data_IF_208719178440
#
_entry.id   IF_208719178440
#
_cell.length_a   1.000
_cell.length_b   1.000
_cell.length_c   1.000
_cell.angle_alpha   90.00
_cell.angle_beta   90.00
_cell.angle_gamma   90.00
#
_symmetry.space_group_name_H-M   'P 1'
#
loop_
_entity.id
_entity.type
_entity.pdbx_description
1 polymer ?
#
# COMPACT_ATOMS: atom_id res chain seq x y z
N UNK A 1 -0.84 46.09 -32.13
CA UNK A 1 -1.35 45.73 -33.05
C UNK A 1 -0.36 43.79 -32.74
N UNK A 2 -1.05 42.71 -32.18
CA UNK A 2 -1.71 41.71 -32.71
C UNK A 2 -0.38 40.90 -33.17
N UNK A 3 -0.28 39.56 -33.52
CA UNK A 3 -1.18 38.75 -32.51
C UNK A 3 -0.09 37.71 -32.05
N UNK A 4 0.06 36.92 -30.40
CA UNK A 4 -1.11 35.84 -29.73
C UNK A 4 -0.46 34.84 -30.40
N UNK A 5 0.41 34.12 -30.63
CA UNK A 5 0.72 32.91 -30.90
C UNK A 5 1.36 32.00 -29.94
N UNK A 6 -0.05 31.92 -29.09
CA UNK A 6 -0.42 31.24 -28.12
C UNK A 6 -0.49 29.25 -28.80
N UNK A 7 0.67 28.66 -29.01
CA UNK A 7 0.24 27.33 -29.44
C UNK A 7 0.29 26.93 -28.24
N UNK A 8 -1.42 26.73 -27.84
CA UNK A 8 -1.47 25.36 -27.59
C UNK A 8 -0.44 24.29 -27.51
N UNK A 9 -0.09 24.33 -26.88
CA UNK A 9 0.40 22.79 -25.53
C UNK A 9 -1.01 21.65 -25.15
N UNK A 10 -1.46 21.08 -25.60
CA UNK A 10 -2.30 20.19 -25.30
C UNK A 10 -1.94 18.96 -24.16
N UNK A 11 -1.05 18.87 -22.98
CA UNK A 11 -0.31 18.35 -22.72
C UNK A 11 0.20 19.03 -21.49
N UNK A 12 -0.89 19.59 -20.48
CA UNK A 12 -0.38 19.97 -18.84
C UNK A 12 -0.73 18.16 -18.30
N UNK A 13 0.94 18.22 -18.34
CA UNK A 13 1.13 16.74 -18.08
C UNK A 13 1.55 17.12 -16.00
N UNK A 14 0.74 17.24 -15.70
CA UNK A 14 0.79 17.22 -14.32
C UNK A 14 1.98 16.14 -13.94
N UNK A 15 3.20 16.76 -14.25
CA UNK A 15 4.61 15.99 -13.34
C UNK A 15 4.39 16.05 -12.13
N UNK A 16 3.34 15.26 -11.84
CA UNK A 16 3.44 15.29 -10.11
C UNK A 16 4.73 14.48 -9.68
N UNK A 17 5.61 14.67 -8.81
CA UNK A 17 6.27 14.22 -7.95
C UNK A 17 6.49 12.97 -7.64
N UNK A 18 6.80 11.98 -8.47
CA UNK A 18 6.81 10.76 -7.72
C UNK A 18 7.47 10.47 -6.77
N UNK A 19 7.20 10.09 -5.54
CA UNK A 19 8.13 9.68 -4.33
C UNK A 19 8.76 8.62 -4.85
N UNK A 20 10.50 8.49 -4.72
CA UNK A 20 11.10 7.43 -5.00
C UNK A 20 11.15 6.39 -3.50
N UNK A 21 10.16 6.57 -3.01
CA UNK A 21 9.69 6.20 -1.18
C UNK A 21 9.87 4.33 -1.24
N UNK A 22 10.63 3.33 -1.24
CA UNK A 22 10.07 1.73 -1.32
C UNK A 22 9.29 1.57 -0.16
N UNK A 23 8.20 1.04 -0.68
CA UNK A 23 7.32 0.52 -0.37
C UNK A 23 7.54 -0.75 -0.03
N UNK A 24 6.79 -1.08 1.23
CA UNK A 24 6.73 -2.16 1.81
C UNK A 24 5.47 -3.03 2.11
N UNK A 25 5.23 -4.03 0.66
CA UNK A 25 3.59 -4.47 0.56
C UNK A 25 3.57 -5.72 1.57
N UNK A 26 4.65 -6.43 2.17
CA UNK A 26 4.37 -6.99 3.25
C UNK A 26 3.53 -5.97 4.44
N UNK A 27 3.64 -4.66 5.11
CA UNK A 27 2.74 -4.33 5.50
C UNK A 27 1.41 -3.66 5.02
N UNK A 28 1.37 -3.56 3.63
CA UNK A 28 -0.07 -3.38 3.56
C UNK A 28 -0.93 -4.24 3.65
N UNK A 29 -2.24 -3.41 3.13
CA UNK A 29 -3.81 -4.06 4.01
C UNK A 29 -4.06 -5.08 2.47
N UNK A 30 -3.82 -4.52 1.69
CA UNK A 30 -4.35 -5.14 0.41
C UNK A 30 -3.27 -6.39 0.13
N UNK A 31 -2.10 -6.65 0.66
CA UNK A 31 -1.24 -7.33 0.00
C UNK A 31 -1.84 -8.70 0.66
N UNK A 32 -2.36 -10.19 -0.19
CA UNK A 32 -2.52 -11.52 -0.40
C UNK A 32 -1.45 -12.27 -0.31
N UNK A 33 -1.11 -13.40 0.30
CA UNK A 33 -0.78 -14.59 0.39
C UNK A 33 -1.35 -15.22 -0.32
N UNK A 34 -1.03 -16.30 -1.60
CA UNK A 34 -2.10 -16.78 -2.14
C UNK A 34 -1.34 -18.39 -1.95
N UNK A 35 -2.51 -19.50 -2.21
CA UNK A 35 -1.96 -20.91 -2.51
C UNK A 35 -0.90 -21.34 -3.49
N UNK A 36 -1.60 -20.58 -4.34
CA UNK A 36 -0.90 -20.88 -5.66
C UNK A 36 0.10 -20.93 -6.07
N UNK A 37 0.84 -22.10 -6.44
CA UNK A 37 2.77 -21.86 -6.56
C UNK A 37 3.32 -21.02 -7.67
N UNK A 38 2.56 -21.14 -8.14
CA UNK A 38 3.49 -19.94 -9.55
C UNK A 38 2.64 -18.56 -9.15
N UNK A 39 1.59 -18.32 -8.35
CA UNK A 39 1.74 -16.37 -7.82
C UNK A 39 1.21 -16.92 -6.43
N UNK A 40 2.43 -17.09 -5.88
CA UNK A 40 2.35 -16.81 -4.35
C UNK A 40 1.46 -15.28 -3.70
N UNK A 41 1.85 -14.60 -4.21
CA UNK A 41 1.78 -12.99 -4.19
C UNK A 41 0.79 -12.78 -4.78
N UNK A 42 -0.25 -11.81 -3.95
CA UNK A 42 -1.73 -10.81 -4.98
C UNK A 42 -1.96 -9.70 -4.00
N UNK A 43 -1.91 -8.83 -5.27
CA UNK A 43 -2.58 -7.77 -4.65
C UNK A 43 -4.08 -7.06 -4.75
N UNK A 44 -4.57 -7.27 -3.69
CA UNK A 44 -6.56 -7.15 -3.97
C UNK A 44 -6.79 -5.67 -4.45
N UNK A 45 -6.16 -4.38 -3.91
CA UNK A 45 -6.50 -3.47 -4.68
C UNK A 45 -5.89 -3.05 -6.16
N UNK A 46 -5.33 -3.86 -6.70
CA UNK A 46 -5.25 -3.50 -8.26
C UNK A 46 -5.76 -5.36 -8.88
N UNK A 47 -6.06 -6.33 -8.04
CA UNK A 47 -6.74 -7.46 -8.74
C UNK A 47 -5.80 -8.67 -9.32
N UNK A 48 -4.77 -7.98 -8.61
CA UNK A 48 -3.73 -9.53 -9.60
C UNK A 48 -2.87 -10.45 -8.50
N UNK A 49 -2.54 -11.50 -9.29
CA UNK A 49 -1.66 -12.17 -8.45
C UNK A 49 -0.18 -12.03 -9.36
N UNK A 50 0.65 -12.25 -8.56
CA UNK A 50 2.04 -12.54 -9.48
C UNK A 50 3.17 -13.49 -8.12
N UNK A 51 4.52 -13.28 -8.72
CA UNK A 51 5.47 -14.04 -8.19
C UNK A 51 6.14 -13.77 -7.83
N UNK A 52 6.57 -12.14 -8.32
CA UNK A 52 7.18 -10.72 -7.69
C UNK A 52 6.51 -10.23 -6.50
N UNK A 53 6.89 -8.92 -6.67
CA UNK A 53 6.69 -8.42 -5.31
C UNK A 53 5.50 -7.43 -5.87
N UNK A 54 4.55 -7.62 -5.49
CA UNK A 54 3.28 -6.46 -6.04
C UNK A 54 3.85 -5.16 -6.64
N UNK A 55 4.73 -4.12 -5.64
CA UNK A 55 5.10 -3.05 -5.75
C UNK A 55 6.24 -2.48 -7.30
N UNK A 56 6.93 -4.03 -7.00
CA UNK A 56 8.00 -3.89 -8.26
C UNK A 56 7.36 -4.26 -9.54
N UNK A 57 5.90 -5.10 -9.48
CA UNK A 57 5.15 -5.05 -10.78
C UNK A 57 4.18 -3.98 -11.02
N UNK A 58 3.76 -3.32 -10.22
CA UNK A 58 3.21 -1.61 -10.53
C UNK A 58 4.28 -1.28 -10.82
N UNK A 59 5.39 -1.08 -10.17
CA UNK A 59 6.14 0.33 -10.56
C UNK A 59 6.96 -0.27 -12.28
N UNK A 60 6.85 -1.31 -12.51
CA UNK A 60 7.73 -1.68 -13.86
C UNK A 60 6.12 -1.43 -15.04
N UNK A 61 4.69 -2.03 -14.46
CA UNK A 61 3.90 -1.59 -15.26
C UNK A 61 3.27 -0.22 -15.62
N UNK A 62 3.23 0.89 -14.41
CA UNK A 62 2.65 1.82 -14.16
C UNK A 62 3.99 3.38 -14.69
N UNK A 63 5.20 2.67 -14.54
CA UNK A 63 6.01 3.83 -14.10
C UNK A 63 6.28 4.15 -13.25
N UNK A 64 5.20 4.20 -12.02
CA UNK A 64 5.33 4.99 -10.99
C UNK A 64 4.98 3.84 -9.57
N UNK A 65 5.25 4.34 -8.86
CA UNK A 65 5.16 3.67 -7.22
C UNK A 65 3.66 3.35 -6.75
N UNK A 66 3.10 2.54 -6.12
CA UNK A 66 1.93 2.28 -5.83
C UNK A 66 1.04 2.77 -5.07
N UNK A 67 0.28 3.59 -5.94
CA UNK A 67 -0.41 4.79 -4.65
C UNK A 67 -1.76 4.16 -4.37
N UNK A 68 -1.66 2.50 -4.68
CA UNK A 68 -3.48 2.16 -3.74
C UNK A 68 -2.51 1.74 -2.16
N UNK A 69 -1.21 1.78 -2.17
CA UNK A 69 -0.03 1.59 -0.67
C UNK A 69 -1.33 1.75 0.74
N UNK A 70 -1.74 1.11 1.42
CA UNK A 70 -2.57 1.32 2.61
C UNK A 70 -1.67 0.77 3.63
N UNK A 71 -0.61 1.17 4.37
CA UNK A 71 -0.17 0.32 5.97
C UNK A 71 -1.31 -0.29 6.67
N UNK A 72 -1.09 -1.63 6.83
CA UNK A 72 -1.51 -2.32 8.09
C UNK A 72 -1.55 -1.53 9.59
N UNK A 73 -2.70 -1.60 10.18
CA UNK A 73 -2.80 -0.32 11.92
C UNK A 73 -2.16 -1.68 12.65
N UNK A 74 -0.90 -1.62 12.73
CA UNK A 74 -0.71 -2.63 13.70
C UNK A 74 -0.67 -1.42 15.14
N UNK A 75 -1.89 -1.25 15.50
CA UNK A 75 -2.42 -1.02 17.08
C UNK A 75 -1.71 -2.10 18.07
N UNK A 76 -0.83 -1.59 18.65
CA UNK A 76 -0.40 -2.61 19.42
C UNK A 76 -1.38 -3.16 20.41
N UNK A 77 -1.47 -4.79 20.93
CA UNK A 77 -2.60 -4.59 21.56
C UNK A 77 -2.25 -4.00 23.15
N UNK A 78 -3.57 -3.23 23.38
CA UNK A 78 -3.62 -2.30 25.19
C UNK A 78 -3.38 -3.96 25.95
N UNK A 79 -2.62 -4.16 26.58
CA UNK A 79 -2.51 -5.45 27.78
C UNK A 79 -3.77 -4.89 28.37
N UNK A 80 -4.72 -6.14 28.60
CA UNK A 80 -5.62 -5.81 28.89
C UNK A 80 -5.10 -5.78 30.39
N UNK A 81 -5.25 -4.70 31.15
CA UNK A 81 -4.86 -4.86 32.55
C UNK A 81 -5.56 -5.70 33.47
N UNK A 82 -5.22 -6.51 33.68
CA UNK A 82 -6.18 -7.84 34.90
C UNK A 82 -5.84 -7.02 36.07
N UNK A 83 -6.92 -6.53 36.58
CA UNK A 83 -6.98 -5.85 37.90
C UNK A 83 -7.76 -7.35 38.29
N UNK A 84 -6.59 -7.99 39.26
CA UNK A 84 -6.94 -8.80 40.15
C UNK A 84 -7.91 -9.08 41.43
N UNK A 85 -9.42 -9.29 41.04
CA UNK A 85 -10.43 -8.95 42.00
C UNK A 85 -9.98 -10.13 42.91
N UNK A 86 -9.52 -9.83 44.61
CA UNK A 86 -9.31 -10.77 45.66
C UNK A 86 -10.46 -11.22 45.97
N UNK A 87 -10.17 -12.52 45.79
CA UNK A 87 -11.26 -13.52 46.44
C UNK A 87 -10.48 -13.87 47.47
N UNK A 88 -10.62 -13.76 48.85
CA UNK A 88 -10.01 -14.15 49.53
C UNK A 88 -10.26 -15.28 50.56
N UNK A 89 -10.08 -16.28 50.12
CA UNK A 89 -10.54 -17.94 50.41
C UNK A 89 -10.21 -17.76 51.78
N UNK A 90 -10.13 -17.58 52.72
CA UNK A 90 -9.63 -17.34 54.48
C UNK A 90 -10.36 -19.13 54.49
N UNK A 91 -9.86 -19.95 54.73
CA UNK A 91 -10.12 -21.43 54.93
C UNK A 91 -9.53 -20.84 57.02
#
# INVERSE_FOLDING_TARGET
>A
MGVGYAMILPYHFDRERVSMKKLNCFRCKHFRTTWNPAFPRACNAYGFKTKEMPSALVLKSTGTECLQFAEKNHEKPKKRTVTPNNIDYRL
#
